data_IF_635664366315
#
_entry.id   IF_635664366315
#
_cell.length_a   1.000
_cell.length_b   1.000
_cell.length_c   1.000
_cell.angle_alpha   90.00
_cell.angle_beta   90.00
_cell.angle_gamma   90.00
#
_symmetry.space_group_name_H-M   'P 1'
#
loop_
_entity.id
_entity.type
_entity.pdbx_description
1 polymer ?
#
# COMPACT_ATOMS: atom_id res chain seq x y z
N UNK A 1 5.28 -10.40 2.53
CA UNK A 1 3.61 -10.23 2.41
C UNK A 1 3.13 -11.26 3.15
N UNK A 2 1.78 -10.80 3.56
CA UNK A 2 0.92 -11.44 4.54
C UNK A 2 -0.04 -12.14 3.60
N UNK A 3 -0.15 -13.78 3.55
CA UNK A 3 -0.42 -14.48 2.75
C UNK A 3 -1.80 -14.93 3.85
N UNK A 4 -2.98 -14.63 3.29
CA UNK A 4 -4.13 -15.54 4.33
C UNK A 4 -4.84 -16.60 2.62
N UNK A 5 -4.37 -17.79 3.30
CA UNK A 5 -4.36 -19.26 2.35
C UNK A 5 -5.93 -19.97 3.13
N UNK A 6 -6.64 -20.13 2.29
CA UNK A 6 -7.99 -20.83 2.06
C UNK A 6 -7.47 -22.23 1.76
N UNK A 7 -8.17 -22.82 2.38
CA UNK A 7 -8.24 -24.41 1.66
C UNK A 7 -9.19 -25.08 2.18
N UNK A 8 -9.64 -25.92 0.84
CA UNK A 8 -10.90 -26.57 0.33
C UNK A 8 -11.15 -28.23 0.36
N UNK A 9 -12.32 -28.55 1.04
CA UNK A 9 -12.28 -30.27 1.34
C UNK A 9 -12.02 -30.98 -0.44
N UNK A 10 -10.68 -31.43 -0.26
CA UNK A 10 -10.35 -32.37 -1.51
C UNK A 10 -9.12 -33.21 -1.42
N UNK A 11 -8.51 -34.25 -2.12
CA UNK A 11 -7.36 -34.83 -1.83
C UNK A 11 -6.50 -34.28 -1.65
N UNK A 12 -6.34 -33.05 -2.99
CA UNK A 12 -5.12 -32.24 -3.03
C UNK A 12 -4.89 -31.11 -1.55
N UNK A 13 -5.72 -31.21 -0.69
CA UNK A 13 -5.42 -30.77 0.59
C UNK A 13 -3.85 -31.00 1.37
N UNK A 14 -3.64 -32.35 0.63
CA UNK A 14 -2.17 -32.94 1.15
C UNK A 14 -0.99 -31.75 1.07
N UNK A 15 -1.34 -31.21 -0.03
CA UNK A 15 -0.20 -30.07 -0.76
C UNK A 15 0.03 -28.89 0.45
N UNK A 16 -1.31 -28.72 1.03
CA UNK A 16 -1.15 -27.37 1.82
C UNK A 16 0.00 -26.97 2.45
N UNK A 17 0.38 -28.31 3.29
CA UNK A 17 1.45 -27.80 4.62
C UNK A 17 2.64 -27.40 3.59
N UNK A 18 3.05 -28.41 2.70
CA UNK A 18 4.04 -28.02 1.70
C UNK A 18 3.72 -26.62 1.47
N UNK A 19 3.25 -25.99 0.91
CA UNK A 19 2.90 -24.65 0.00
C UNK A 19 2.87 -23.56 1.74
N UNK A 20 2.55 -24.18 2.85
CA UNK A 20 2.44 -23.14 4.09
C UNK A 20 4.10 -23.25 4.22
N UNK A 21 4.79 -24.30 4.05
CA UNK A 21 6.10 -24.44 4.23
C UNK A 21 7.19 -23.64 3.55
N UNK A 22 6.98 -23.32 2.28
CA UNK A 22 7.28 -22.78 1.00
C UNK A 22 7.22 -20.94 1.37
N UNK A 23 5.96 -20.76 1.79
CA UNK A 23 6.08 -19.07 1.72
C UNK A 23 6.24 -18.63 2.99
N UNK A 24 6.35 -19.51 4.54
CA UNK A 24 7.41 -19.13 5.47
C UNK A 24 8.85 -18.93 5.40
N UNK A 25 9.88 -20.22 4.33
CA UNK A 25 10.85 -20.52 4.23
C UNK A 25 11.31 -18.95 3.01
N UNK A 26 10.15 -18.23 2.69
CA UNK A 26 10.52 -17.40 2.15
C UNK A 26 10.07 -16.04 2.33
N UNK A 27 10.14 -15.94 3.71
CA UNK A 27 10.10 -14.96 4.59
C UNK A 27 8.61 -14.12 4.97
N UNK A 28 7.29 -14.82 3.90
CA UNK A 28 6.16 -14.31 4.43
C UNK A 28 5.16 -14.87 5.44
N UNK A 29 4.28 -14.13 6.05
CA UNK A 29 3.69 -14.61 6.83
C UNK A 29 2.33 -15.34 6.43
N UNK A 30 2.00 -16.29 6.90
CA UNK A 30 0.75 -17.22 6.76
C UNK A 30 -0.43 -17.10 7.39
N UNK A 31 -1.45 -17.08 7.21
CA UNK A 31 -2.74 -17.76 8.12
C UNK A 31 -3.16 -18.50 7.33
N UNK A 32 -4.28 -18.97 7.89
CA UNK A 32 -5.10 -20.20 7.11
C UNK A 32 -6.57 -20.18 7.88
N UNK A 33 -7.50 -20.43 6.81
CA UNK A 33 -8.61 -21.07 6.81
C UNK A 33 -8.84 -21.79 5.86
N UNK A 34 -9.26 -23.20 7.07
CA UNK A 34 -10.08 -24.38 6.26
C UNK A 34 -11.19 -24.38 6.35
N UNK A 35 -12.12 -24.70 5.16
CA UNK A 35 -13.79 -25.26 5.23
C UNK A 35 -13.46 -26.40 5.73
N UNK A 36 -14.79 -26.94 6.62
CA UNK A 36 -15.16 -27.89 7.84
C UNK A 36 -14.68 -29.27 6.67
N UNK A 37 -15.02 -29.74 5.60
CA UNK A 37 -14.37 -30.33 4.57
C UNK A 37 -13.33 -30.80 4.47
N UNK A 38 -12.16 -29.57 4.58
CA UNK A 38 -10.93 -29.77 4.50
C UNK A 38 -10.20 -30.40 5.96
N UNK A 39 -10.73 -30.32 6.62
CA UNK A 39 -9.76 -31.00 8.10
C UNK A 39 -10.31 -32.52 8.24
N UNK A 40 -10.88 -33.30 7.14
CA UNK A 40 -10.80 -34.44 6.92
C UNK A 40 -9.68 -34.69 6.24
N UNK A 41 -8.56 -34.26 5.38
CA UNK A 41 -7.63 -34.09 4.27
C UNK A 41 -6.77 -33.61 5.15
N UNK A 42 -6.12 -32.47 5.85
CA UNK A 42 -5.03 -31.75 6.26
C UNK A 42 -5.83 -31.70 8.10
N UNK A 43 -4.86 -31.71 8.98
CA UNK A 43 -5.35 -31.49 10.56
C UNK A 43 -5.04 -29.71 10.35
N UNK A 44 -5.97 -29.15 11.40
CA UNK A 44 -5.75 -27.94 12.25
C UNK A 44 -4.32 -28.00 12.45
N UNK A 45 -3.98 -28.52 13.19
CA UNK A 45 -2.80 -28.76 13.83
C UNK A 45 -1.07 -28.80 13.25
N UNK A 46 -1.13 -29.32 11.82
CA UNK A 46 -0.36 -29.04 11.01
C UNK A 46 -0.15 -28.29 10.45
N UNK A 47 -1.07 -27.35 10.34
CA UNK A 47 -1.21 -26.26 9.69
C UNK A 47 -1.03 -24.79 10.50
N UNK A 48 -1.56 -25.26 11.93
CA UNK A 48 -1.18 -24.04 12.46
C UNK A 48 0.62 -24.15 13.44
N UNK A 49 1.23 -25.35 13.14
CA UNK A 49 2.78 -25.74 14.00
C UNK A 49 3.41 -25.04 12.73
N UNK A 50 3.21 -24.87 11.14
CA UNK A 50 4.38 -24.96 9.65
C UNK A 50 3.85 -22.89 9.95
N UNK A 51 2.97 -22.59 10.29
CA UNK A 51 2.04 -21.26 9.92
C UNK A 51 3.00 -20.60 11.15
N UNK A 52 2.99 -20.87 12.35
CA UNK A 52 3.10 -20.82 13.45
C UNK A 52 2.00 -19.85 13.95
N UNK A 53 0.74 -19.93 13.38
CA UNK A 53 -0.10 -19.23 13.50
C UNK A 53 -1.67 -19.46 13.27
N UNK A 54 -2.52 -19.14 14.45
CA UNK A 54 -3.93 -20.34 14.28
C UNK A 54 -4.39 -20.77 13.47
N UNK A 55 -5.22 -21.59 13.07
CA UNK A 55 -5.85 -21.96 11.69
C UNK A 55 -7.46 -21.89 12.20
N UNK A 56 -8.15 -21.14 11.17
CA UNK A 56 -9.44 -20.44 11.81
C UNK A 56 -10.56 -21.48 10.58
N UNK A 57 -11.55 -21.66 11.03
CA UNK A 57 -12.54 -22.72 10.41
C UNK A 57 -13.51 -22.07 10.48
N UNK A 58 -14.40 -21.44 11.78
CA UNK A 58 -16.25 -21.26 12.07
C UNK A 58 -15.42 -19.29 12.38
N UNK A 59 -16.95 -18.99 12.14
CA UNK A 59 -16.83 -17.60 12.45
C UNK A 59 -16.86 -17.48 14.42
N UNK A 60 -16.86 -18.53 14.93
CA UNK A 60 -16.70 -18.26 16.46
C UNK A 60 -16.17 -19.63 16.41
N UNK A 61 -15.05 -19.46 17.60
CA UNK A 61 -14.24 -20.42 18.21
C UNK A 61 -15.38 -20.76 19.16
N UNK A 62 -15.22 -21.87 20.02
CA UNK A 62 -15.65 -22.65 21.35
C UNK A 62 -15.84 -21.81 22.28
N UNK A 63 -14.96 -21.20 22.45
CA UNK A 63 -14.77 -20.36 23.63
C UNK A 63 -15.68 -18.84 23.71
N UNK A 64 -16.13 -18.79 22.22
CA UNK A 64 -17.51 -17.93 22.22
C UNK A 64 -16.44 -16.63 21.57
N UNK A 65 -15.17 -16.26 20.64
CA UNK A 65 -14.88 -15.26 20.14
C UNK A 65 -14.66 -15.52 18.87
N UNK A 66 -15.19 -14.28 17.89
CA UNK A 66 -15.04 -13.72 16.70
C UNK A 66 -14.02 -14.09 15.88
N UNK A 67 -14.05 -14.52 14.95
CA UNK A 67 -13.36 -14.41 13.68
C UNK A 67 -13.43 -13.57 12.82
N UNK A 68 -13.40 -12.35 13.30
CA UNK A 68 -13.46 -11.89 12.26
C UNK A 68 -12.83 -11.40 10.81
N UNK A 69 -13.88 -12.00 9.60
CA UNK A 69 -13.31 -12.27 7.96
C UNK A 69 -13.05 -10.75 7.55
N UNK A 70 -13.79 -9.79 8.33
CA UNK A 70 -13.30 -8.01 7.98
C UNK A 70 -11.84 -8.06 8.41
N UNK A 71 -11.44 -8.40 9.38
CA UNK A 71 -10.29 -8.13 9.60
C UNK A 71 -9.11 -9.26 9.15
N UNK A 72 -9.59 -10.05 8.89
CA UNK A 72 -8.71 -11.27 8.29
C UNK A 72 -8.04 -10.61 6.27
N UNK A 73 -9.43 -10.30 5.91
CA UNK A 73 -9.48 -9.34 4.69
C UNK A 73 -8.42 -8.33 4.14
N UNK A 74 -8.40 -7.33 5.48
CA UNK A 74 -7.98 -6.11 5.58
C UNK A 74 -6.31 -6.60 6.37
N UNK A 75 -6.33 -7.66 6.59
CA UNK A 75 -4.42 -7.95 7.30
C UNK A 75 -4.04 -8.70 6.26
N UNK A 76 -4.27 -9.04 4.93
CA UNK A 76 -3.75 -9.70 3.95
C UNK A 76 -3.44 -8.68 3.16
N UNK A 77 -2.18 -9.31 2.32
CA UNK A 77 -1.82 -8.73 0.64
C UNK A 77 -2.20 -9.55 -0.23
N UNK A 78 -2.62 -10.44 0.24
CA UNK A 78 -3.26 -11.73 -1.17
C UNK A 78 -3.65 -12.87 -0.58
N UNK A 79 -5.20 -13.18 -0.84
CA UNK A 79 -5.59 -14.24 -0.49
C UNK A 79 -5.38 -15.19 -1.79
N UNK A 80 -4.85 -16.52 -1.55
CA UNK A 80 -5.12 -17.92 -1.94
C UNK A 80 -6.04 -19.07 -1.64
N UNK A 81 -6.63 -19.29 -2.76
CA UNK A 81 -7.60 -20.69 -2.35
C UNK A 81 -6.88 -22.04 -2.95
N UNK A 82 -6.22 -22.75 -2.15
CA UNK A 82 -5.36 -23.28 -3.03
C UNK A 82 -5.21 -24.94 -1.46
N UNK A 83 -6.25 -26.24 -1.78
CA UNK A 83 -6.50 -26.64 -3.42
C UNK A 83 -8.27 -25.64 -3.61
N UNK A 84 -8.73 -25.19 -4.50
CA UNK A 84 -10.41 -25.11 -4.43
C UNK A 84 -10.76 -25.77 -5.39
N UNK A 85 -12.06 -26.49 -4.70
CA UNK A 85 -12.58 -27.39 -5.13
C UNK A 85 -13.33 -26.39 -5.68
N UNK A 86 -14.32 -27.63 -6.93
CA UNK A 86 -15.54 -27.11 -8.19
C UNK A 86 -17.01 -26.21 -6.88
N UNK A 87 -16.93 -27.03 -5.82
CA UNK A 87 -18.00 -26.60 -5.42
C UNK A 87 -17.72 -24.73 -4.59
N UNK A 88 -16.67 -24.90 -4.44
CA UNK A 88 -16.05 -23.36 -3.80
C UNK A 88 -16.23 -22.46 -4.90
N UNK A 89 -15.33 -23.01 -5.80
CA UNK A 89 -15.28 -22.29 -7.03
C UNK A 89 -16.75 -21.69 -7.70
N UNK A 90 -17.53 -22.50 -7.06
CA UNK A 90 -18.96 -22.19 -8.11
C UNK A 90 -19.36 -21.42 -6.83
N UNK A 91 -19.47 -21.55 -5.66
CA UNK A 91 -20.17 -20.87 -4.63
C UNK A 91 -19.46 -19.49 -4.35
N UNK A 92 -18.21 -19.65 -5.11
CA UNK A 92 -17.25 -18.03 -5.38
C UNK A 92 -17.90 -16.97 -6.54
N UNK A 93 -18.03 -17.91 -7.39
CA UNK A 93 -18.73 -17.15 -8.61
C UNK A 93 -19.93 -16.61 -8.95
N UNK A 94 -20.82 -17.18 -7.79
CA UNK A 94 -22.72 -16.68 -7.47
C UNK A 94 -22.59 -15.78 -5.76
N UNK A 95 -21.53 -15.61 -5.49
CA UNK A 95 -21.83 -14.92 -4.41
C UNK A 95 -22.32 -15.18 -2.69
N UNK A 96 -21.92 -16.56 -3.06
CA UNK A 96 -22.40 -17.53 -2.26
C UNK A 96 -21.88 -17.07 -0.57
N UNK A 97 -22.13 -17.13 0.79
CA UNK A 97 -21.28 -17.02 1.59
C UNK A 97 -22.04 -17.54 2.88
N UNK A 98 -21.66 -19.07 2.99
CA UNK A 98 -22.22 -19.73 3.96
C UNK A 98 -21.28 -20.50 4.79
N UNK A 99 -19.81 -20.20 4.75
CA UNK A 99 -18.95 -20.61 5.62
C UNK A 99 -17.93 -19.32 5.80
N UNK A 100 -16.79 -19.30 6.98
CA UNK A 100 -15.89 -18.05 7.19
C UNK A 100 -14.84 -17.94 5.64
N UNK A 101 -14.51 -18.74 5.06
CA UNK A 101 -13.95 -18.73 3.62
C UNK A 101 -14.47 -17.59 3.03
N UNK A 102 -15.77 -18.26 2.48
CA UNK A 102 -16.05 -17.20 1.37
C UNK A 102 -16.55 -16.03 2.07
N UNK A 103 -17.14 -16.08 3.74
CA UNK A 103 -17.05 -14.45 3.71
C UNK A 103 -15.98 -13.82 3.48
N UNK A 104 -14.71 -14.13 3.80
CA UNK A 104 -13.32 -13.57 4.00
C UNK A 104 -13.15 -12.91 2.47
N UNK A 105 -13.06 -14.13 1.56
CA UNK A 105 -13.36 -13.59 0.06
C UNK A 105 -14.02 -12.99 -0.23
N UNK A 106 -15.29 -12.64 0.09
CA UNK A 106 -16.10 -11.32 -0.40
C UNK A 106 -15.93 -9.81 0.41
N UNK A 107 -15.17 -10.39 1.51
CA UNK A 107 -14.57 -8.66 1.95
C UNK A 107 -13.36 -8.66 1.60
N UNK A 108 -12.64 -9.48 0.84
CA UNK A 108 -11.01 -9.45 0.44
C UNK A 108 -11.56 -8.24 -0.79
N UNK A 109 -10.24 -7.05 -0.47
CA UNK A 109 -9.90 -5.78 -1.40
C UNK A 109 -8.67 -6.23 -2.40
N UNK A 110 -7.91 -6.67 -1.64
CA UNK A 110 -6.69 -7.26 -2.36
C UNK A 110 -6.78 -8.60 -3.45
N UNK A 111 -5.64 -8.76 -4.20
CA UNK A 111 -5.77 -10.05 -4.93
C UNK A 111 -5.81 -11.11 -4.63
N UNK A 112 -7.05 -12.19 -4.93
CA UNK A 112 -7.57 -13.02 -5.16
C UNK A 112 -6.94 -14.31 -5.92
N UNK A 113 -6.02 -15.36 -5.39
CA UNK A 113 -5.31 -16.35 -6.42
C UNK A 113 -6.47 -17.46 -5.88
N UNK A 114 -6.43 -18.80 -7.07
CA UNK A 114 -7.35 -19.95 -7.07
C UNK A 114 -6.87 -21.34 -7.81
N UNK A 115 -6.16 -22.16 -6.72
CA UNK A 115 -5.53 -23.19 -7.38
C UNK A 115 -7.06 -24.35 -7.47
N UNK A 116 -7.42 -24.27 -8.59
CA UNK A 116 -8.73 -26.12 -8.80
C UNK A 116 -7.75 -26.97 -8.57
N UNK A 117 -8.56 -27.63 -8.21
CA UNK A 117 -8.38 -29.11 -7.70
C UNK A 117 -9.23 -30.45 -7.64
N UNK A 118 -9.92 -31.49 -8.78
CA UNK A 118 -10.68 -31.79 -8.79
C UNK A 118 -10.91 -32.49 -10.25
N UNK A 119 -11.82 -33.88 -10.55
CA UNK A 119 -11.14 -34.91 -11.26
C UNK A 119 -11.07 -34.42 -13.35
N UNK A 120 -10.56 -34.69 -13.83
CA UNK A 120 -10.77 -34.70 -15.28
C UNK A 120 -11.94 -34.03 -15.51
N UNK A 121 -13.17 -35.25 -15.53
CA UNK A 121 -14.17 -34.42 -16.01
C UNK A 121 -15.34 -33.31 -15.75
N UNK A 122 -14.78 -33.28 -14.30
CA UNK A 122 -15.06 -31.88 -13.32
C UNK A 122 -14.73 -31.04 -13.83
N UNK A 123 -13.33 -30.92 -14.21
CA UNK A 123 -12.54 -29.90 -14.43
C UNK A 123 -12.92 -29.01 -16.14
N UNK A 124 -13.07 -30.20 -16.86
CA UNK A 124 -13.86 -30.16 -18.41
C UNK A 124 -15.33 -29.82 -18.48
N UNK A 125 -15.97 -30.02 -17.23
CA UNK A 125 -17.47 -29.55 -17.23
C UNK A 125 -17.67 -28.19 -17.58
N UNK A 126 -18.87 -28.30 -18.61
CA UNK A 126 -19.21 -26.75 -19.04
C UNK A 126 -19.42 -25.46 -17.54
N UNK A 127 -19.85 -26.37 -16.66
CA UNK A 127 -20.42 -25.21 -15.50
C UNK A 127 -18.88 -24.57 -14.70
N UNK A 128 -17.69 -25.87 -14.79
CA UNK A 128 -16.84 -25.46 -13.72
C UNK A 128 -16.18 -24.38 -14.92
N UNK A 129 -15.84 -24.37 -16.09
CA UNK A 129 -14.89 -23.52 -17.40
C UNK A 129 -15.87 -22.65 -17.25
N UNK A 130 -17.32 -22.38 -17.16
CA UNK A 130 -17.78 -21.11 -16.78
C UNK A 130 -17.74 -20.01 -15.60
N UNK A 131 -17.65 -21.11 -14.40
CA UNK A 131 -17.33 -20.39 -13.05
C UNK A 131 -15.97 -20.14 -13.07
N UNK A 132 -14.92 -20.38 -13.27
CA UNK A 132 -13.86 -19.73 -13.59
C UNK A 132 -13.64 -18.70 -14.64
N UNK A 133 -13.84 -18.65 -15.39
CA UNK A 133 -14.35 -17.98 -16.34
C UNK A 133 -14.77 -16.41 -15.70
N UNK A 134 -15.73 -17.07 -15.05
CA UNK A 134 -16.45 -15.59 -14.30
C UNK A 134 -15.72 -14.98 -13.33
N UNK A 135 -15.03 -15.89 -12.37
CA UNK A 135 -13.97 -15.31 -11.22
C UNK A 135 -12.59 -14.29 -11.99
N UNK A 136 -12.83 -15.12 -13.17
CA UNK A 136 -11.04 -14.16 -14.25
C UNK A 136 -11.79 -12.45 -14.16
N UNK A 137 -13.30 -12.53 -14.68
CA UNK A 137 -13.74 -11.55 -14.50
C UNK A 137 -14.37 -10.51 -13.93
N UNK A 138 -13.89 -11.05 -12.53
CA UNK A 138 -14.16 -10.68 -11.06
C UNK A 138 -13.12 -9.97 -10.71
N UNK A 139 -11.80 -10.88 -11.90
CA UNK A 139 -10.32 -10.05 -11.37
C UNK A 139 -9.39 -10.76 -10.15
N UNK A 140 -9.89 -12.33 -10.31
CA UNK A 140 -9.79 -13.09 -9.92
C UNK A 140 -8.63 -14.14 -10.61
N UNK A 141 -7.16 -14.24 -10.17
CA UNK A 141 -5.94 -14.99 -10.63
C UNK A 141 -6.63 -16.45 -10.74
N UNK A 142 -6.54 -17.33 -12.07
CA UNK A 142 -6.54 -18.36 -12.08
C UNK A 142 -5.07 -19.13 -12.14
N UNK A 143 -4.68 -19.85 -11.35
CA UNK A 143 -3.38 -20.98 -11.49
C UNK A 143 -4.05 -21.97 -12.35
N UNK A 144 -3.32 -22.27 -13.65
CA UNK A 144 -3.80 -23.49 -14.10
C UNK A 144 -3.81 -24.94 -13.91
N UNK A 145 -4.33 -25.43 -13.44
CA UNK A 145 -4.65 -26.56 -12.73
C UNK A 145 -3.35 -27.68 -13.64
N UNK A 146 -2.81 -28.58 -13.34
CA UNK A 146 -1.81 -29.29 -14.14
C UNK A 146 -2.25 -30.56 -14.69
N UNK A 147 -1.42 -31.04 -15.75
CA UNK A 147 -1.68 -32.56 -16.17
C UNK A 147 -0.95 -33.25 -15.44
N UNK A 148 -1.44 -34.45 -15.08
CA UNK A 148 -0.77 -35.69 -14.52
C UNK A 148 -2.13 -37.01 -14.25
N UNK A 149 -1.65 -37.79 -13.64
CA UNK A 149 -2.65 -38.89 -12.63
C UNK A 149 -2.98 -38.22 -11.51
N UNK A 150 -4.57 -38.04 -11.96
CA UNK A 150 -5.45 -38.31 -10.89
C UNK A 150 -5.20 -39.21 -9.61
N UNK A 151 -6.51 -38.89 -8.64
CA UNK A 151 -6.51 -39.69 -7.90
C UNK A 151 -7.83 -40.94 -7.75
N UNK A 152 -8.40 -40.68 -9.07
CA UNK A 152 -8.88 -41.89 -9.56
C UNK A 152 -8.53 -42.86 -10.86
N UNK A 153 -7.07 -42.17 -10.74
CA UNK A 153 -6.08 -43.11 -11.95
C UNK A 153 -6.48 -42.94 -12.83
N UNK A 154 -7.30 -41.80 -13.54
CA UNK A 154 -7.04 -41.47 -14.62
C UNK A 154 -5.91 -40.19 -14.60
N UNK A 155 -5.37 -39.91 -16.32
CA UNK A 155 -4.52 -38.97 -16.61
C UNK A 155 -4.98 -37.67 -17.48
N UNK A 156 -5.22 -36.90 -17.02
CA UNK A 156 -5.59 -35.54 -17.49
C UNK A 156 -4.99 -34.63 -16.76
N UNK A 157 -5.64 -33.23 -17.18
CA UNK A 157 -5.76 -32.07 -16.60
C UNK A 157 -6.96 -31.90 -15.29
N UNK A 158 -6.52 -31.44 -14.19
CA UNK A 158 -7.50 -31.34 -13.10
C UNK A 158 -6.64 -31.16 -11.63
N UNK A 159 -5.33 -31.86 -11.51
CA UNK A 159 -4.55 -31.82 -10.61
C UNK A 159 -4.23 -30.13 -9.97
N UNK A 160 -4.41 -29.74 -8.56
CA UNK A 160 -3.60 -28.87 -8.09
C UNK A 160 -2.04 -28.76 -8.98
N UNK A 161 -2.12 -27.55 -9.30
CA UNK A 161 -0.51 -26.97 -9.72
C UNK A 161 0.33 -27.44 -8.33
N UNK A 162 1.80 -28.05 -9.05
CA UNK A 162 2.90 -28.22 -7.33
C UNK A 162 2.64 -26.92 -6.82
N UNK A 163 3.37 -26.91 -4.94
CA UNK A 163 3.30 -25.98 -4.23
C UNK A 163 4.55 -24.78 -4.85
N UNK A 164 5.43 -25.66 -5.37
CA UNK A 164 7.01 -24.87 -6.00
C UNK A 164 6.34 -23.60 -6.67
N UNK A 165 5.26 -24.70 -8.10
CA UNK A 165 4.55 -23.39 -9.13
C UNK A 165 3.85 -22.33 -8.50
N UNK A 166 3.29 -22.98 -7.95
CA UNK A 166 2.21 -21.55 -7.42
C UNK A 166 2.74 -20.83 -6.51
N UNK A 167 4.13 -20.84 -6.29
CA UNK A 167 5.00 -19.85 -5.47
C UNK A 167 5.67 -19.12 -6.12
N UNK A 168 6.28 -19.78 -6.92
CA UNK A 168 6.65 -19.16 -8.23
C UNK A 168 6.05 -18.05 -8.76
N UNK A 169 4.86 -18.40 -9.40
CA UNK A 169 3.89 -17.87 -10.07
C UNK A 169 3.62 -16.50 -9.42
N UNK A 170 3.38 -17.02 -8.33
CA UNK A 170 2.81 -15.80 -7.00
C UNK A 170 3.81 -14.80 -6.97
N UNK A 171 5.31 -15.17 -6.95
CA UNK A 171 6.24 -14.09 -6.32
C UNK A 171 6.65 -13.38 -8.24
N UNK A 172 6.77 -14.21 -8.77
CA UNK A 172 7.10 -13.48 -10.45
C UNK A 172 5.42 -12.08 -10.55
N UNK A 173 4.35 -12.49 -10.41
CA UNK A 173 3.44 -11.73 -10.36
C UNK A 173 3.80 -10.71 -9.48
N UNK A 174 4.33 -10.66 -7.90
CA UNK A 174 4.49 -9.44 -7.47
C UNK A 174 5.77 -8.65 -7.68
N UNK A 175 6.66 -9.70 -8.50
CA UNK A 175 7.86 -8.68 -8.67
C UNK A 175 7.51 -8.05 -9.88
N UNK A 176 6.52 -8.19 -10.97
CA UNK A 176 6.44 -7.54 -11.97
C UNK A 176 5.68 -6.12 -11.28
N UNK A 177 4.66 -6.72 -10.43
CA UNK A 177 3.95 -4.98 -9.50
C UNK A 177 4.62 -4.36 -8.66
N UNK A 178 6.09 -4.80 -8.55
CA UNK A 178 7.37 -3.88 -7.92
C UNK A 178 8.08 -3.31 -8.53
N UNK A 179 7.05 -2.28 -9.35
CA UNK A 179 8.09 -0.95 -10.39
C UNK A 179 8.61 -0.03 -9.99
N UNK A 180 9.24 -0.10 -8.47
CA UNK A 180 9.88 0.48 -7.97
C UNK A 180 11.33 0.01 -7.18
N UNK A 181 11.44 -1.52 -7.42
CA UNK A 181 12.15 -2.22 -6.61
C UNK A 181 13.58 -2.01 -7.21
N UNK A 182 14.54 -1.76 -6.19
CA UNK A 182 16.24 -1.56 -6.58
C UNK A 182 15.88 0.68 -6.35
N UNK A 183 14.57 0.46 -6.80
CA UNK A 183 15.00 2.32 -6.48
C UNK A 183 15.06 2.90 -4.87
N UNK A 184 15.59 4.32 -4.88
CA UNK A 184 15.79 4.52 -3.51
C UNK A 184 14.85 6.17 -3.78
N UNK A 185 13.65 6.58 -3.00
CA UNK A 185 12.94 7.05 -3.22
C UNK A 185 12.68 8.38 -0.86
N UNK A 186 12.96 9.61 -1.82
CA UNK A 186 12.78 10.31 -1.09
C UNK A 186 11.86 11.25 -0.72
N UNK A 187 11.49 11.48 0.46
CA UNK A 187 9.56 11.63 0.24
C UNK A 187 9.95 12.94 1.91
N UNK A 188 9.45 14.09 1.71
CA UNK A 188 9.47 15.16 2.94
C UNK A 188 7.92 15.18 3.30
N UNK A 189 7.36 14.74 4.34
CA UNK A 189 5.72 15.00 4.78
C UNK A 189 5.46 15.92 6.26
N UNK A 190 4.35 16.10 6.16
CA UNK A 190 4.12 16.77 7.47
C UNK A 190 4.41 18.44 7.41
N UNK A 191 3.99 19.43 8.60
CA UNK A 191 4.60 20.60 8.99
C UNK A 191 5.85 20.50 9.18
N UNK A 192 6.09 21.88 9.44
CA UNK A 192 7.50 22.36 10.25
C UNK A 192 6.81 23.33 10.90
N UNK A 193 7.71 23.21 11.84
CA UNK A 193 7.07 24.45 13.41
C UNK A 193 8.28 25.30 13.40
N UNK A 194 8.60 26.22 13.56
CA UNK A 194 9.54 27.43 13.64
C UNK A 194 8.80 27.92 15.27
N UNK A 195 9.83 27.85 15.52
CA UNK A 195 10.12 28.21 17.40
C UNK A 195 9.92 29.78 17.45
N UNK A 196 8.52 29.95 18.20
CA UNK A 196 8.25 31.58 18.50
C UNK A 196 9.48 31.17 20.18
N UNK A 197 9.02 30.73 20.95
CA UNK A 197 9.76 30.32 21.99
C UNK A 197 9.45 28.90 22.51
N UNK A 198 9.65 28.69 23.64
CA UNK A 198 9.74 26.79 23.88
C UNK A 198 8.28 26.31 24.03
N UNK A 199 6.80 27.30 23.54
CA UNK A 199 5.94 26.96 24.28
C UNK A 199 5.15 27.17 22.83
N UNK A 200 5.84 27.95 21.62
CA UNK A 200 5.06 28.83 21.05
C UNK A 200 5.55 28.42 19.19
N UNK A 201 4.80 28.37 18.15
CA UNK A 201 5.11 28.26 16.91
C UNK A 201 4.73 28.69 15.97
N UNK A 202 5.46 29.42 14.76
CA UNK A 202 4.74 29.27 13.40
C UNK A 202 4.68 28.15 12.55
N UNK A 203 3.73 27.84 11.88
CA UNK A 203 3.67 26.47 11.15
C UNK A 203 2.05 26.31 10.25
N UNK A 204 2.28 25.20 9.75
CA UNK A 204 1.42 25.02 8.86
C UNK A 204 0.12 23.93 9.39
N UNK A 205 -1.19 24.13 8.60
CA UNK A 205 -2.07 22.96 9.07
C UNK A 205 -1.95 21.05 9.07
N UNK A 206 -1.25 20.87 7.99
CA UNK A 206 -0.64 19.35 7.48
C UNK A 206 -0.73 18.49 8.35
N UNK A 207 -1.08 17.49 8.34
CA UNK A 207 -1.17 15.78 9.30
C UNK A 207 0.10 15.19 8.71
N UNK A 208 0.59 15.73 7.68
CA UNK A 208 1.80 14.39 7.21
C UNK A 208 0.48 13.24 6.45
N UNK A 209 -0.28 13.25 6.35
CA UNK A 209 -1.19 12.22 5.94
C UNK A 209 -0.85 11.90 4.57
N UNK A 210 -0.53 12.44 3.30
CA UNK A 210 -0.47 12.47 2.13
C UNK A 210 0.74 12.07 2.00
N UNK A 211 1.77 12.45 2.28
CA UNK A 211 3.54 12.31 2.00
C UNK A 211 3.94 10.32 3.13
N UNK A 212 2.73 10.35 4.20
CA UNK A 212 2.74 9.08 4.37
C UNK A 212 2.46 7.98 4.14
N UNK A 213 1.15 8.57 2.92
CA UNK A 213 0.65 7.47 2.50
C UNK A 213 1.64 7.50 0.73
N UNK A 214 2.33 8.58 0.25
CA UNK A 214 3.33 8.01 -0.66
C UNK A 214 4.48 7.22 -0.54
N UNK A 215 4.45 7.28 0.84
CA UNK A 215 5.73 6.61 1.39
C UNK A 215 5.72 5.09 2.07
N UNK A 216 3.98 4.88 2.35
CA UNK A 216 3.82 3.61 2.64
C UNK A 216 3.55 3.18 1.09
N UNK A 217 3.24 3.95 0.04
CA UNK A 217 2.62 2.69 -1.66
C UNK A 217 3.73 2.83 -1.90
N UNK A 218 5.25 3.72 -2.02
CA UNK A 218 6.47 3.60 -2.56
C UNK A 218 7.15 2.15 -1.81
N UNK A 219 7.11 1.76 -0.63
CA UNK A 219 7.66 0.60 0.29
C UNK A 219 7.08 -0.49 -0.39
N UNK A 220 5.56 -0.20 -0.60
CA UNK A 220 4.79 -1.66 -0.91
C UNK A 220 5.60 -1.81 -2.05
N UNK A 221 5.81 -0.67 -3.36
CA UNK A 221 5.96 -1.04 -4.75
C UNK A 221 7.40 -1.63 -4.60
N UNK A 222 8.10 -1.64 -3.58
CA UNK A 222 9.43 -2.34 -3.87
C UNK A 222 10.73 -0.86 -3.02
N UNK A 223 9.92 -0.06 -3.37
CA UNK A 223 11.50 1.32 -3.25
C UNK A 223 11.95 0.75 -2.08
N UNK A 224 13.35 1.23 -1.87
CA UNK A 224 14.20 1.99 -0.48
C UNK A 224 13.59 3.30 -0.27
N UNK A 225 12.29 3.82 1.11
CA UNK A 225 12.32 4.63 1.09
C UNK A 225 12.50 5.53 2.11
N UNK A 226 12.85 6.81 1.99
CA UNK A 226 13.49 7.93 2.91
C UNK A 226 12.30 8.79 3.20
N UNK A 227 11.55 8.61 4.36
CA UNK A 227 11.01 9.93 4.73
C UNK A 227 11.50 10.72 5.82
N UNK A 228 11.58 11.71 5.33
CA UNK A 228 11.57 12.94 6.36
C UNK A 228 9.94 13.87 6.78
N UNK A 229 9.93 13.81 7.87
CA UNK A 229 9.04 13.58 8.61
C UNK A 229 8.52 15.13 9.35
N UNK A 230 8.01 15.61 9.48
CA UNK A 230 7.49 16.86 10.36
C UNK A 230 6.84 16.13 11.51
N UNK A 231 6.49 17.26 12.67
CA UNK A 231 5.46 16.98 13.43
C UNK A 231 3.95 15.87 13.29
N UNK A 232 3.92 14.79 12.71
CA UNK A 232 2.38 14.08 13.39
C UNK A 232 2.26 13.41 14.05
N UNK A 233 1.18 13.01 14.33
CA UNK A 233 0.59 12.34 15.21
C UNK A 233 0.53 10.70 14.22
N UNK A 234 0.42 10.92 13.17
CA UNK A 234 -0.16 9.45 12.21
C UNK A 234 1.25 8.19 12.40
N UNK A 235 0.50 7.59 12.79
CA UNK A 235 1.27 6.14 13.47
C UNK A 235 1.45 4.76 12.52
N UNK A 236 0.50 5.20 11.61
CA UNK A 236 0.91 3.88 10.26
C UNK A 236 1.88 3.97 8.96
N UNK A 237 3.35 4.12 9.72
CA UNK A 237 4.59 4.08 9.13
C UNK A 237 4.73 3.05 8.53
N UNK A 238 5.00 1.99 7.67
CA UNK A 238 5.57 0.88 7.02
C UNK A 238 6.89 0.93 8.27
N UNK A 239 7.36 -0.26 8.68
CA UNK A 239 8.39 -0.61 9.46
C UNK A 239 10.31 -0.58 8.43
N UNK A 240 9.55 -1.18 7.42
CA UNK A 240 11.01 -0.73 6.06
C UNK A 240 10.83 0.55 5.81
N UNK A 241 10.39 1.36 6.37
CA UNK A 241 10.82 3.03 6.04
C UNK A 241 11.73 3.41 6.76
N UNK A 242 12.88 4.10 5.86
CA UNK A 242 13.94 5.09 6.64
C UNK A 242 13.41 6.46 7.38
N UNK A 243 12.69 6.16 8.75
CA UNK A 243 11.89 7.38 8.91
C UNK A 243 13.06 8.28 9.61
N UNK A 244 13.16 9.73 9.19
CA UNK A 244 13.73 10.97 9.53
C UNK A 244 12.85 11.71 10.75
N UNK A 245 12.83 11.63 11.49
CA UNK A 245 12.03 12.75 12.31
C UNK A 245 12.47 14.47 12.65
N UNK A 246 11.81 15.52 12.35
CA UNK A 246 12.50 16.58 11.86
C UNK A 246 10.99 17.86 12.55
N UNK A 247 11.69 18.93 12.77
CA UNK A 247 10.88 20.06 13.46
C UNK A 247 10.83 20.72 12.82
N UNK A 248 12.16 21.43 12.42
CA UNK A 248 11.82 23.09 11.52
C UNK A 248 12.46 22.66 10.25
N UNK A 249 11.90 24.04 9.47
CA UNK A 249 12.44 24.15 8.00
C UNK A 249 13.37 24.20 7.11
N UNK A 250 14.50 24.38 8.68
CA UNK A 250 16.26 24.15 8.70
C UNK A 250 16.57 22.90 8.95
N UNK A 251 16.19 21.95 9.77
CA UNK A 251 16.01 20.40 9.88
C UNK A 251 15.81 19.12 8.28
N UNK A 252 14.32 19.76 8.21
CA UNK A 252 13.86 18.99 7.02
C UNK A 252 14.71 19.90 5.99
N UNK A 253 15.19 21.04 5.87
CA UNK A 253 16.49 20.90 4.17
C UNK A 253 17.78 20.34 4.85
N UNK A 254 18.36 20.18 5.93
CA UNK A 254 19.68 19.23 5.81
C UNK A 254 19.58 17.91 5.64
N UNK A 255 18.42 17.02 6.53
CA UNK A 255 17.84 16.34 5.94
C UNK A 255 17.67 15.66 4.90
N UNK A 256 16.93 16.58 3.95
CA UNK A 256 16.39 16.21 2.62
C UNK A 256 17.89 16.55 1.42
N UNK A 257 18.58 17.53 2.07
CA UNK A 257 19.92 17.50 0.97
C UNK A 257 20.78 16.21 1.18
N UNK A 258 21.01 16.03 2.61
CA UNK A 258 21.56 14.75 2.51
C UNK A 258 21.28 13.65 2.06
N UNK A 259 20.20 13.11 1.95
CA UNK A 259 19.47 11.97 1.66
C UNK A 259 19.95 12.61 -0.33
N UNK A 260 19.39 13.57 -0.91
CA UNK A 260 19.18 13.70 -2.09
C UNK A 260 19.78 13.36 -3.25
N UNK A 261 21.05 13.49 -3.20
CA UNK A 261 22.15 12.72 -4.18
C UNK A 261 22.15 11.26 -4.47
N UNK A 262 21.30 10.57 -3.58
CA UNK A 262 21.78 8.98 -4.04
C UNK A 262 20.07 8.39 -4.01
N UNK A 263 19.29 9.60 -4.47
CA UNK A 263 18.30 9.02 -4.30
C UNK A 263 17.70 9.28 -6.20
N UNK A 264 16.54 8.08 -6.49
CA UNK A 264 16.02 8.24 -7.65
C UNK A 264 14.85 9.25 -7.79
N UNK A 265 14.04 8.75 -7.11
CA UNK A 265 13.18 10.09 -6.93
C UNK A 265 12.80 10.66 -5.45
N UNK A 266 12.77 12.23 -5.81
CA UNK A 266 12.31 12.46 -4.34
C UNK A 266 10.97 13.58 -4.45
N UNK A 267 10.20 13.46 -3.46
CA UNK A 267 8.75 14.16 -3.43
C UNK A 267 8.71 14.46 -2.33
N UNK A 268 8.74 15.80 -2.74
CA UNK A 268 8.35 17.10 -1.48
C UNK A 268 7.15 17.41 -0.93
N UNK A 269 6.41 16.81 -0.06
CA UNK A 269 4.92 16.90 0.53
C UNK A 269 4.89 17.63 1.07
N UNK A 270 5.75 18.11 2.02
CA UNK A 270 5.74 18.77 3.55
C UNK A 270 5.22 19.65 3.23
N UNK A 271 4.34 20.57 4.25
CA UNK A 271 4.31 22.20 4.37
C UNK A 271 4.72 22.71 5.06
N UNK A 272 5.82 22.79 4.06
CA UNK A 272 7.29 23.58 4.86
C UNK A 272 7.01 25.55 5.60
N UNK A 273 6.73 25.91 6.65
CA UNK A 273 6.69 27.59 6.75
C UNK A 273 7.37 28.13 5.96
N UNK A 274 6.98 29.25 5.44
CA UNK A 274 7.53 29.91 4.54
C UNK A 274 8.07 30.78 5.09
N UNK A 275 7.97 30.96 6.50
CA UNK A 275 8.63 32.49 7.79
C UNK A 275 9.27 31.79 9.05
N UNK A 276 10.10 32.08 9.52
CA UNK A 276 10.50 31.28 10.41
C UNK A 276 10.99 32.87 11.52
N UNK A 277 10.69 32.92 13.02
CA UNK A 277 11.33 34.26 13.64
C UNK A 277 12.63 34.77 13.61
N UNK A 278 12.74 35.39 13.30
CA UNK A 278 14.36 36.13 13.43
C UNK A 278 14.81 35.69 14.88
N UNK A 279 14.13 35.82 15.77
CA UNK A 279 14.77 35.70 17.18
C UNK A 279 13.83 34.52 17.87
N UNK A 280 14.65 33.69 18.07
CA UNK A 280 13.65 32.86 19.18
C UNK A 280 13.91 33.01 20.52
N UNK A 281 13.29 33.22 21.31
CA UNK A 281 12.65 33.72 22.82
C UNK A 281 13.34 32.85 23.66
N UNK A 282 14.62 32.53 24.29
CA UNK A 282 14.91 31.34 24.73
C UNK A 282 13.93 30.78 26.22
N UNK A 283 12.94 31.38 26.63
CA UNK A 283 12.06 31.83 27.62
C UNK A 283 10.50 31.61 27.25
N UNK A 284 9.83 31.54 27.66
CA UNK A 284 8.35 31.52 27.51
C UNK A 284 8.03 33.16 27.48
N UNK A 285 7.75 33.73 26.30
CA UNK A 285 7.02 35.32 26.11
C UNK A 285 6.05 35.40 27.29
N UNK A 286 6.26 36.57 28.33
CA UNK A 286 4.88 36.65 29.31
C UNK A 286 4.46 38.16 28.25
N UNK A 287 2.90 37.70 28.71
CA UNK A 287 1.72 38.88 28.09
C UNK A 287 2.26 40.17 28.21
N UNK A 288 2.79 41.48 27.58
CA UNK A 288 3.03 42.82 28.31
C UNK A 288 2.42 43.38 26.92
N UNK A 289 1.21 44.58 27.82
CA UNK A 289 0.55 44.76 27.01
C UNK A 289 -0.74 44.45 26.05
N UNK A 290 -1.12 44.97 24.99
CA UNK A 290 -2.14 44.58 23.95
C UNK A 290 -1.75 43.88 22.89
N UNK A 291 -0.95 44.75 22.27
CA UNK A 291 -0.05 43.90 21.42
C UNK A 291 1.14 43.31 21.37
N UNK A 292 1.79 42.10 20.49
CA UNK A 292 2.75 41.36 20.26
C UNK A 292 3.13 41.41 18.71
N UNK A 293 4.37 42.24 18.70
CA UNK A 293 4.48 42.11 17.24
C UNK A 293 6.34 40.75 17.12
N UNK A 294 6.12 40.19 16.24
CA UNK A 294 6.80 38.65 15.75
C UNK A 294 7.40 39.35 14.01
N UNK A 295 9.01 39.51 14.19
CA UNK A 295 9.83 39.68 13.16
C UNK A 295 10.00 38.31 12.49
N UNK A 296 9.57 38.00 11.06
CA UNK A 296 9.40 37.32 10.42
C UNK A 296 10.56 36.94 9.47
N UNK A 297 11.21 36.08 9.05
CA UNK A 297 12.42 36.10 7.98
C UNK A 297 12.05 35.07 7.29
N UNK A 298 12.44 34.88 5.83
CA UNK A 298 12.12 33.77 5.15
C UNK A 298 12.94 32.62 5.03
N UNK A 299 12.38 31.14 5.41
CA UNK A 299 12.50 29.97 5.62
C UNK A 299 13.68 29.81 4.14
N UNK A 300 14.35 28.47 4.21
CA UNK A 300 15.09 28.08 3.08
C UNK A 300 13.96 27.45 1.94
N UNK A 301 14.00 27.77 0.55
CA UNK A 301 13.10 26.70 -0.01
C UNK A 301 13.93 25.73 -0.71
N UNK A 302 13.27 24.67 0.31
CA UNK A 302 14.30 23.34 0.03
C UNK A 302 13.48 22.73 -1.67
N UNK A 303 12.70 23.17 -2.08
CA UNK A 303 12.35 22.51 -3.40
C UNK A 303 12.86 23.11 -4.61
N UNK A 304 13.22 24.51 -4.71
CA UNK A 304 14.24 25.75 -5.04
C UNK A 304 15.60 25.20 -5.14
N UNK A 305 16.06 24.94 -3.79
CA UNK A 305 17.60 24.35 -3.57
C UNK A 305 17.53 22.69 -4.13
N UNK A 306 16.91 21.82 -4.11
CA UNK A 306 17.06 20.45 -4.60
C UNK A 306 16.81 20.53 -6.01
N UNK A 307 15.91 21.50 -6.83
CA UNK A 307 16.24 21.88 -8.16
C UNK A 307 17.15 22.48 -8.96
N UNK A 308 17.89 23.00 -8.08
CA UNK A 308 19.43 23.89 -8.52
C UNK A 308 20.65 22.15 -8.24
N UNK A 309 20.40 21.52 -7.41
CA UNK A 309 21.41 20.23 -6.78
C UNK A 309 20.52 18.89 -8.12
N UNK A 310 19.86 18.96 -8.42
CA UNK A 310 19.05 17.80 -9.24
C UNK A 310 20.17 17.44 -10.50
N UNK A 311 20.52 16.43 -10.62
CA UNK A 311 21.58 15.61 -11.83
C UNK A 311 20.45 15.14 -12.77
N UNK A 312 20.06 13.65 -12.11
CA UNK A 312 18.98 12.15 -12.65
C UNK A 312 18.43 12.27 -11.93
N UNK A 313 17.73 12.64 -10.76
CA UNK A 313 16.55 12.74 -9.79
C UNK A 313 15.70 13.16 -10.09
N UNK A 314 14.42 12.22 -10.12
CA UNK A 314 13.12 12.97 -10.79
C UNK A 314 12.43 13.58 -9.33
N UNK A 315 12.10 15.42 -9.36
CA UNK A 315 11.93 15.67 -8.73
C UNK A 315 10.26 16.06 -8.69
N UNK A 316 9.71 15.52 -7.71
CA UNK A 316 8.46 16.26 -7.75
C UNK A 316 7.96 17.24 -6.62
N UNK A 317 7.48 17.91 -6.61
CA UNK A 317 6.30 19.28 -5.82
C UNK A 317 5.38 18.90 -5.53
N UNK A 318 4.76 19.64 -4.83
CA UNK A 318 3.32 19.40 -4.47
C UNK A 318 3.20 21.46 -4.33
N UNK A 319 1.89 22.08 -4.83
CA UNK A 319 1.18 22.70 -4.78
C UNK A 319 -0.38 23.18 -4.25
N UNK A 320 -0.63 23.68 -3.41
CA UNK A 320 -1.72 24.19 -2.91
C UNK A 320 -2.39 25.56 -3.43
N UNK A 321 -2.85 26.06 -4.09
CA UNK A 321 -3.75 27.01 -4.66
C UNK A 321 -4.55 27.53 -4.15
N UNK A 322 -5.52 28.84 -4.64
CA UNK A 322 -6.20 29.28 -4.20
C UNK A 322 -6.90 29.93 -5.47
N UNK A 323 -6.34 30.21 -6.20
CA UNK A 323 -6.52 30.96 -7.38
C UNK A 323 -5.36 30.91 -8.34
N UNK A 324 -5.62 31.01 -10.03
CA UNK A 324 -4.96 30.42 -10.81
C UNK A 324 -4.06 29.36 -10.38
N UNK A 325 -4.82 28.09 -10.49
CA UNK A 325 -4.21 27.43 -9.80
C UNK A 325 -3.28 26.62 -10.89
N UNK A 326 -3.90 26.49 -12.25
CA UNK A 326 -2.59 25.81 -12.98
C UNK A 326 -1.42 26.30 -13.54
N UNK A 327 -1.74 27.80 -13.71
CA UNK A 327 -0.70 28.92 -14.17
C UNK A 327 0.36 29.05 -13.20
N UNK A 328 0.23 29.05 -11.52
CA UNK A 328 0.82 28.95 -10.61
C UNK A 328 1.90 27.74 -10.24
N UNK A 329 0.90 26.35 -11.06
CA UNK A 329 1.34 25.28 -10.54
C UNK A 329 2.82 25.15 -11.90
N UNK A 330 2.53 25.53 -12.83
CA UNK A 330 3.09 25.27 -13.84
C UNK A 330 4.47 26.82 -13.70
N UNK A 331 4.15 27.87 -13.56
CA UNK A 331 5.03 28.57 -13.01
C UNK A 331 6.41 28.07 -11.96
N UNK A 332 5.48 27.06 -11.08
CA UNK A 332 6.54 26.77 -10.08
C UNK A 332 7.07 25.43 -10.18
N UNK A 333 6.53 24.96 -11.50
CA UNK A 333 7.18 23.74 -11.91
C UNK A 333 8.44 24.47 -12.72
N UNK A 334 8.16 25.26 -13.59
CA UNK A 334 9.68 25.87 -14.32
C UNK A 334 10.56 26.62 -13.14
N UNK A 335 10.26 27.18 -12.59
CA UNK A 335 11.34 28.40 -11.60
C UNK A 335 11.78 26.74 -10.73
N UNK A 336 11.52 26.15 -10.19
CA UNK A 336 12.32 25.32 -9.55
C UNK A 336 12.56 24.16 -9.91
N UNK A 337 12.93 23.88 -11.26
CA UNK A 337 13.27 22.78 -12.02
C UNK A 337 13.15 21.36 -11.88
N UNK A 338 11.59 21.19 -11.76
CA UNK A 338 10.47 20.02 -11.30
C UNK A 338 10.66 19.35 -12.40
N UNK A 339 10.62 18.17 -12.17
CA UNK A 339 9.42 16.84 -13.40
C UNK A 339 8.13 16.96 -13.38
N UNK A 340 7.73 17.25 -12.12
CA UNK A 340 6.01 17.04 -12.05
C UNK A 340 6.20 17.87 -10.82
N UNK A 341 4.74 18.40 -11.11
CA UNK A 341 4.25 18.84 -10.01
C UNK A 341 2.65 18.42 -9.69
N UNK A 342 2.30 18.49 -8.20
CA UNK A 342 1.45 17.94 -7.59
C UNK A 342 0.23 18.65 -7.35
N UNK A 343 -1.06 19.31 -8.01
CA UNK A 343 -1.71 20.50 -7.66
C UNK A 343 -2.90 19.97 -7.00
N UNK A 344 -3.10 20.71 -6.11
CA UNK A 344 -4.68 19.99 -4.62
C UNK A 344 -4.57 21.70 -4.75
N UNK A 345 -6.18 21.77 -4.72
CA UNK A 345 -7.54 22.88 -4.49
C UNK A 345 -7.75 22.88 -3.32
N UNK A 346 -8.09 23.78 -2.26
CA UNK A 346 -8.69 24.35 -1.36
C UNK A 346 -10.08 24.07 -1.70
N UNK A 347 -10.47 24.63 -2.80
CA UNK A 347 -11.84 24.33 -3.66
C UNK A 347 -13.17 23.25 -3.74
N UNK A 348 -11.84 22.05 -3.77
CA UNK A 348 -12.82 20.50 -4.07
C UNK A 348 -13.03 20.85 -2.23
N UNK A 349 -14.20 19.70 -2.65
CA UNK A 349 -14.49 19.40 -0.80
C UNK A 349 -14.33 18.30 -0.79
N UNK A 350 -13.47 17.82 0.38
CA UNK A 350 -12.85 16.69 0.37
C UNK A 350 -11.58 16.20 0.29
N UNK A 351 -10.77 17.32 -0.28
CA UNK A 351 -9.44 17.53 -0.77
C UNK A 351 -8.96 18.83 0.56
N UNK A 352 -7.39 18.82 0.71
CA UNK A 352 -6.40 19.07 1.51
C UNK A 352 -6.24 18.69 2.54
N UNK A 353 -6.02 18.89 3.76
CA UNK A 353 -4.99 19.38 4.97
C UNK A 353 -6.58 18.28 6.27
N UNK A 354 -5.53 17.23 6.59
CA UNK A 354 -6.91 16.58 7.88
C UNK A 354 -7.65 15.67 7.45
N UNK A 355 -8.16 15.55 5.83
CA UNK A 355 -9.06 14.31 5.08
C UNK A 355 -8.14 13.29 5.10
N UNK A 356 -9.25 12.50 4.88
CA UNK A 356 -8.38 10.97 4.61
C UNK A 356 -9.03 10.92 2.72
N UNK A 357 -9.56 11.98 1.97
CA UNK A 357 -9.23 11.83 0.80
C UNK A 357 -8.50 13.14 0.02
N UNK A 358 -8.26 13.35 -0.76
CA UNK A 358 -7.40 14.05 -1.71
C UNK A 358 -7.82 13.89 -3.37
N UNK A 359 -7.91 15.06 -3.82
CA UNK A 359 -8.20 15.56 -5.41
C UNK A 359 -7.34 15.83 -6.24
N UNK A 360 -6.42 15.24 -7.09
CA UNK A 360 -5.24 15.85 -7.43
C UNK A 360 -5.54 16.38 -9.33
N UNK A 361 -4.66 17.53 -9.08
CA UNK A 361 -3.73 17.37 -10.96
C UNK A 361 -2.33 17.10 -11.11
N UNK A 362 -2.04 16.05 -11.67
CA UNK A 362 -0.59 16.04 -11.73
C UNK A 362 -0.39 16.66 -13.38
N UNK A 363 0.90 17.28 -13.33
CA UNK A 363 1.12 18.33 -14.18
C UNK A 363 2.71 18.40 -14.42
N UNK A 364 3.27 17.86 -15.96
CA UNK A 364 4.55 18.22 -16.01
C UNK A 364 4.60 19.25 -16.72
N UNK A 365 6.02 19.52 -17.97
CA UNK A 365 6.33 20.00 -18.88
C UNK A 365 5.13 19.78 -19.82
N UNK A 366 4.88 19.02 -20.25
CA UNK A 366 4.37 17.89 -21.34
C UNK A 366 2.91 17.80 -21.25
N UNK A 367 2.20 17.15 -19.86
CA UNK A 367 1.57 16.70 -19.63
C UNK A 367 0.67 16.77 -18.50
N UNK A 368 -0.69 17.22 -18.47
CA UNK A 368 -1.39 17.72 -17.75
C UNK A 368 -2.89 16.30 -16.87
N UNK A 369 -2.69 15.96 -15.93
CA UNK A 369 -3.21 14.91 -15.72
C UNK A 369 -4.55 15.11 -14.39
N UNK A 370 -5.72 14.85 -14.61
CA UNK A 370 -6.63 15.27 -13.79
C UNK A 370 -7.04 13.76 -13.20
N UNK A 371 -6.94 13.85 -12.00
CA UNK A 371 -7.52 12.42 -11.16
C UNK A 371 -8.63 12.33 -10.31
N UNK A 372 -9.54 11.75 -10.35
CA UNK A 372 -10.98 12.24 -9.27
C UNK A 372 -10.73 12.07 -7.89
N UNK A 373 -11.47 12.40 -6.84
CA UNK A 373 -11.57 12.47 -5.31
C UNK A 373 -11.17 10.66 -5.15
N UNK A 374 -10.19 10.56 -4.40
CA UNK A 374 -10.14 9.25 -4.22
C UNK A 374 -9.26 9.54 -2.73
N UNK A 375 -9.25 8.19 -2.00
CA UNK A 375 -8.70 8.06 -0.53
C UNK A 375 -7.36 8.85 -1.07
N UNK A 376 -6.20 9.04 0.24
CA UNK A 376 -4.92 9.29 -0.29
C UNK A 376 -4.00 8.28 -0.63
N UNK A 377 -4.42 7.23 0.22
CA UNK A 377 -3.92 5.82 -0.13
C UNK A 377 -3.73 5.77 -1.92
N UNK A 378 -4.78 5.63 -2.25
CA UNK A 378 -5.55 5.66 -4.07
C UNK A 378 -4.39 6.61 -5.17
N UNK A 379 -5.02 7.89 -4.05
CA UNK A 379 -3.71 8.70 -4.88
C UNK A 379 -2.62 9.28 -4.74
N UNK A 380 -1.85 8.32 -3.58
CA UNK A 380 -0.28 8.22 -3.80
C UNK A 380 0.14 7.03 -4.97
N UNK A 381 -1.09 6.17 -4.70
CA UNK A 381 -0.06 5.30 -6.29
C UNK A 381 -0.71 5.82 -7.82
N UNK A 382 -1.68 6.41 -8.01
CA UNK A 382 -1.73 7.31 -8.84
C UNK A 382 -0.29 8.41 -9.03
N UNK A 383 -0.13 9.19 -8.33
CA UNK A 383 1.20 9.83 -8.40
C UNK A 383 2.59 9.04 -8.75
N UNK A 384 2.85 8.27 -7.79
CA UNK A 384 3.55 7.09 -8.04
C UNK A 384 3.87 6.41 -9.29
N UNK A 385 2.99 6.48 -10.29
CA UNK A 385 2.81 5.73 -11.39
C UNK A 385 2.95 7.07 -12.34
N UNK A 386 2.31 8.03 -12.44
CA UNK A 386 3.14 9.22 -13.14
C UNK A 386 4.71 9.51 -12.45
N UNK A 387 5.25 9.15 -11.71
CA UNK A 387 6.33 9.43 -11.15
C UNK A 387 7.60 8.52 -11.80
N UNK A 388 6.65 7.07 -12.22
CA UNK A 388 7.76 5.89 -12.99
C UNK A 388 7.68 6.36 -14.75
N UNK A 389 6.21 6.92 -14.86
CA UNK A 389 6.39 6.57 -15.86
C UNK A 389 7.29 8.85 -16.51
N UNK A 390 8.06 9.08 -15.74
CA UNK A 390 8.61 10.37 -15.73
C UNK A 390 10.11 9.82 -17.03
#
# INVERSE_FOLDING_TARGET
MNILLGITGGIAAYKAPQLVRLFVKKGHTVRVILTEKAKEFVTPLTLSTLSKNPVLSTFATTEGDWNSHVALAEWADLMLIAPATANTIAKMAYGQCDNLLLATYLSAKVPVWVAPAMDLDMYAHPTVTHNLAQLQSFGCHIIAAAYGELASGLVGQGRMAEPEDIVREIEDNFSTTQPLKGKKVLITAGPTYEAIDPVRFVGNFSTGKMGIALANEAAKQGAEVHLVLGPSAEKNINSHIHLCRVVSAKQMYEAAVERFSSCNIAILAAAVADYTPEVVAPEKIKKKGDNFNLNLIPTVDILASLGKLKTTQKLIGFALETENEIENARTKLQKKHLDGIVLNSLRDKGAGFGTDTNKITFITPEKLQEFPLKSKEAVAKDILTECINL
#
